data_IF_900127165624
#
_entry.id   IF_900127165624
#
_cell.length_a   1.000
_cell.length_b   1.000
_cell.length_c   1.000
_cell.angle_alpha   90.00
_cell.angle_beta   90.00
_cell.angle_gamma   90.00
#
_symmetry.space_group_name_H-M   'P 1'
#
loop_
_entity.id
_entity.type
_entity.pdbx_description
1 polymer ?
#
# COMPACT_ATOMS: atom_id res chain seq x y z
N UNK A 1 -34.61 -26.71 1.25
CA UNK A 1 -34.22 -25.34 1.39
C UNK A 1 -33.45 -25.46 2.72
N UNK A 2 -32.01 -25.27 2.73
CA UNK A 2 -31.53 -24.95 4.25
C UNK A 2 -32.13 -23.60 5.07
N UNK A 3 -31.92 -23.13 5.97
CA UNK A 3 -31.62 -22.02 7.11
C UNK A 3 -30.30 -21.51 6.91
N UNK A 4 -30.86 -20.10 6.08
CA UNK A 4 -30.16 -19.33 6.03
C UNK A 4 -29.25 -18.98 7.64
N UNK A 5 -28.35 -18.83 7.60
CA UNK A 5 -27.98 -18.35 8.61
C UNK A 5 -26.91 -17.24 9.11
N UNK A 6 -26.71 -16.43 10.14
CA UNK A 6 -25.23 -15.35 10.06
C UNK A 6 -24.19 -16.00 10.77
N UNK A 7 -23.47 -15.71 10.40
CA UNK A 7 -21.82 -16.61 11.39
C UNK A 7 -21.04 -15.10 11.23
N UNK A 8 -20.75 -15.10 12.35
CA UNK A 8 -19.76 -13.64 12.78
C UNK A 8 -18.35 -14.12 12.42
N UNK A 9 -17.88 -13.09 11.38
CA UNK A 9 -16.31 -13.16 11.43
C UNK A 9 -15.82 -12.54 11.73
N UNK A 10 -14.65 -12.58 12.62
CA UNK A 10 -13.96 -11.53 13.46
C UNK A 10 -14.94 -10.70 14.89
N UNK A 11 -14.44 -9.48 15.02
CA UNK A 11 -12.49 -8.82 14.49
C UNK A 11 -11.72 -9.47 14.64
N UNK A 12 -11.43 -10.03 16.09
CA UNK A 12 -10.34 -10.50 16.05
C UNK A 12 -10.20 -12.39 15.65
N UNK A 13 -9.87 -12.77 14.26
CA UNK A 13 -9.54 -13.94 14.26
C UNK A 13 -8.20 -14.56 13.68
N UNK A 14 -7.86 -15.63 13.79
CA UNK A 14 -6.49 -16.26 14.34
C UNK A 14 -5.43 -15.67 12.48
N UNK A 15 -6.92 -15.75 11.67
CA UNK A 15 -6.08 -15.88 10.60
C UNK A 15 -6.07 -14.46 9.44
N UNK A 16 -6.79 -13.21 10.74
CA UNK A 16 -6.85 -12.09 10.02
C UNK A 16 -5.36 -11.15 10.64
N UNK A 17 -4.95 -10.55 9.85
CA UNK A 17 -3.13 -9.72 9.77
C UNK A 17 -3.93 -8.50 10.93
N UNK A 18 -5.32 -7.80 10.73
CA UNK A 18 -5.64 -6.97 11.69
C UNK A 18 -7.41 -7.05 11.37
N UNK A 19 -7.89 -6.32 12.60
CA UNK A 19 -9.51 -6.48 13.14
C UNK A 19 -10.33 -6.28 12.06
N UNK A 20 -11.18 -6.90 11.19
CA UNK A 20 -12.20 -6.65 10.74
C UNK A 20 -13.33 -7.65 10.90
N UNK A 21 -14.69 -6.98 11.39
CA UNK A 21 -15.91 -7.88 11.52
C UNK A 21 -16.45 -8.02 10.18
N UNK A 22 -16.87 -9.33 9.81
CA UNK A 22 -17.61 -9.29 8.54
C UNK A 22 -19.45 -10.47 9.56
N UNK A 23 -19.90 -9.98 8.91
CA UNK A 23 -21.66 -10.49 8.96
C UNK A 23 -21.90 -11.32 7.71
N UNK A 24 -21.70 -12.43 7.78
CA UNK A 24 -21.41 -13.87 6.60
C UNK A 24 -22.96 -14.35 6.70
N UNK A 25 -23.39 -14.25 5.87
CA UNK A 25 -25.14 -14.96 6.02
C UNK A 25 -25.00 -16.00 4.89
N UNK A 26 -24.74 -17.36 5.33
CA UNK A 26 -24.59 -18.62 4.52
C UNK A 26 -25.96 -19.29 4.36
N UNK A 27 -25.78 -20.35 3.77
CA UNK A 27 -26.47 -21.56 3.57
C UNK A 27 -26.10 -22.68 2.64
N UNK A 28 -26.27 -23.87 3.36
CA UNK A 28 -25.18 -24.51 2.94
C UNK A 28 -23.65 -24.71 2.83
N UNK A 29 -23.22 -23.80 3.37
CA UNK A 29 -21.71 -23.46 3.49
C UNK A 29 -21.73 -22.64 2.56
N UNK A 30 -22.14 -21.91 2.13
CA UNK A 30 -22.08 -21.08 0.25
C UNK A 30 -22.41 -19.62 1.37
N UNK A 31 -21.41 -18.32 1.23
CA UNK A 31 -21.15 -17.28 1.88
C UNK A 31 -22.94 -16.54 0.26
N UNK A 32 -23.99 -16.27 1.01
CA UNK A 32 -24.74 -15.37 0.19
C UNK A 32 -24.58 -14.08 0.30
N UNK A 33 -24.38 -13.43 1.41
CA UNK A 33 -24.05 -12.17 1.75
C UNK A 33 -22.69 -11.72 2.99
N UNK A 34 -22.01 -11.05 2.38
CA UNK A 34 -21.05 -10.32 4.09
C UNK A 34 -21.20 -8.88 4.03
N UNK A 35 -21.05 -8.45 4.91
CA UNK A 35 -21.20 -7.38 5.66
C UNK A 35 -20.34 -6.58 6.54
N UNK A 36 -19.54 -6.29 5.46
CA UNK A 36 -18.19 -5.53 6.88
C UNK A 36 -18.50 -4.41 7.12
N UNK A 37 -18.04 -4.65 8.99
CA UNK A 37 -18.18 -3.83 9.67
C UNK A 37 -16.90 -3.63 10.11
N UNK A 38 -16.53 -1.79 10.07
CA UNK A 38 -15.76 -1.27 10.60
C UNK A 38 -15.75 -0.13 11.79
N UNK A 39 -14.81 0.31 12.53
CA UNK A 39 -14.74 1.19 13.27
C UNK A 39 -13.95 0.33 14.72
N UNK A 40 -13.22 -0.58 15.27
CA UNK A 40 -12.75 -1.13 16.20
C UNK A 40 -11.38 -0.68 16.40
N UNK A 41 -10.11 -0.28 15.64
CA UNK A 41 -9.16 0.81 15.70
C UNK A 41 -8.79 2.02 14.77
N UNK A 42 -10.60 2.62 15.23
CA UNK A 42 -10.76 3.77 14.51
C UNK A 42 -10.13 5.07 15.56
N UNK A 43 -8.88 5.99 15.42
CA UNK A 43 -8.41 6.36 16.26
C UNK A 43 -8.45 8.39 16.10
N UNK A 44 -9.67 8.93 15.56
CA UNK A 44 -9.50 9.88 14.54
C UNK A 44 -8.50 10.86 14.03
N UNK A 45 -7.80 10.24 13.53
CA UNK A 45 -6.78 10.73 12.97
C UNK A 45 -6.51 11.68 12.45
N UNK A 46 -8.07 12.31 11.32
CA UNK A 46 -7.96 13.46 10.47
C UNK A 46 -8.96 14.72 11.00
N UNK A 47 -9.37 14.43 12.53
CA UNK A 47 -9.63 15.32 13.54
C UNK A 47 -8.76 16.19 14.34
N UNK A 48 -7.34 15.00 14.30
CA UNK A 48 -6.60 15.70 15.18
C UNK A 48 -5.68 16.52 14.40
N UNK A 49 -6.04 16.54 12.83
CA UNK A 49 -5.19 18.11 12.16
C UNK A 49 -5.19 18.81 12.64
N UNK A 50 -6.59 19.42 13.36
CA UNK A 50 -6.96 20.47 13.82
C UNK A 50 -6.46 21.33 14.88
N UNK A 51 -5.73 20.53 15.87
CA UNK A 51 -4.95 20.42 16.81
C UNK A 51 -3.40 20.71 16.54
N UNK A 52 -3.25 20.30 15.56
CA UNK A 52 -1.90 19.99 15.40
C UNK A 52 -1.02 21.05 14.07
N UNK A 53 0.17 21.55 14.38
CA UNK A 53 0.81 22.37 13.32
C UNK A 53 0.86 21.36 11.82
N UNK A 54 1.06 21.94 11.07
CA UNK A 54 1.07 20.77 9.93
C UNK A 54 2.48 20.39 9.80
N UNK A 55 3.74 20.78 10.08
CA UNK A 55 4.49 20.17 10.03
C UNK A 55 4.78 19.04 11.42
N UNK A 56 4.06 19.17 12.39
CA UNK A 56 4.17 18.32 13.21
C UNK A 56 3.07 17.10 12.82
N UNK A 57 1.97 17.32 12.42
CA UNK A 57 0.76 16.43 12.03
C UNK A 57 1.63 15.14 11.03
N UNK A 58 2.66 15.48 10.15
CA UNK A 58 3.73 15.03 9.13
C UNK A 58 3.65 13.57 10.12
N UNK A 59 4.17 13.38 11.35
CA UNK A 59 4.37 12.42 12.11
C UNK A 59 3.19 11.62 12.84
N UNK A 60 2.12 12.73 12.96
CA UNK A 60 0.77 11.62 12.94
C UNK A 60 0.50 10.84 12.24
N UNK A 61 0.44 11.26 10.54
CA UNK A 61 0.20 11.14 9.03
C UNK A 61 0.90 9.13 8.80
N UNK A 62 2.15 9.84 9.50
CA UNK A 62 3.09 8.15 9.10
C UNK A 62 2.45 6.68 10.09
N UNK A 63 2.07 7.38 10.98
CA UNK A 63 1.82 6.50 12.23
C UNK A 63 0.27 6.02 11.86
N UNK A 64 -0.53 6.37 11.00
CA UNK A 64 -1.55 5.75 9.89
C UNK A 64 -1.59 4.35 9.65
N UNK A 65 -0.46 3.77 9.04
CA UNK A 65 -0.08 2.25 9.29
C UNK A 65 1.33 2.09 9.00
N UNK A 66 1.58 1.01 10.03
CA UNK A 66 3.12 0.63 10.26
C UNK A 66 3.96 -0.24 9.27
N UNK A 67 3.28 -0.41 7.74
CA UNK A 67 3.19 -1.25 7.13
C UNK A 67 3.18 0.27 5.57
N UNK A 68 2.38 0.28 5.34
CA UNK A 68 2.53 1.79 4.48
C UNK A 68 2.77 3.37 5.13
N UNK A 69 3.59 3.07 6.23
CA UNK A 69 3.91 4.41 6.74
C UNK A 69 4.53 5.86 5.87
N UNK A 70 5.51 5.41 5.34
CA UNK A 70 6.04 6.56 4.03
C UNK A 70 5.21 6.91 3.08
N UNK A 71 4.48 6.34 2.48
CA UNK A 71 3.65 6.57 1.44
C UNK A 71 2.53 7.84 2.27
N UNK A 72 2.28 7.51 3.54
CA UNK A 72 1.01 8.53 4.54
C UNK A 72 2.20 9.65 5.06
N UNK A 73 3.18 9.52 4.90
CA UNK A 73 4.01 10.73 5.57
C UNK A 73 3.94 11.73 4.09
N UNK A 74 4.55 10.76 2.60
CA UNK A 74 4.65 11.20 1.45
C UNK A 74 3.10 12.11 1.01
N UNK A 75 2.38 11.36 0.40
CA UNK A 75 1.19 11.91 0.73
C UNK A 75 0.51 12.62 1.33
N UNK A 76 1.19 13.44 2.78
CA UNK A 76 0.18 14.21 3.51
C UNK A 76 1.33 15.54 2.88
N UNK A 77 2.68 15.35 2.90
CA UNK A 77 3.91 16.38 2.40
C UNK A 77 3.89 16.98 1.47
N UNK A 78 2.77 15.98 0.18
CA UNK A 78 2.76 16.81 -0.96
C UNK A 78 1.32 17.29 -0.87
N UNK A 79 0.71 16.87 -0.32
CA UNK A 79 -0.78 17.97 -0.17
C UNK A 79 -0.88 19.00 0.12
N UNK A 80 0.34 19.61 1.55
CA UNK A 80 0.13 20.58 1.99
C UNK A 80 1.58 21.87 1.09
N UNK A 81 2.06 20.60 0.46
CA UNK A 81 2.99 21.46 -0.32
C UNK A 81 2.12 22.19 -1.79
N UNK A 82 1.33 21.38 -1.94
CA UNK A 82 0.30 21.57 -3.14
C UNK A 82 -0.35 22.88 -2.61
N UNK A 83 -0.82 22.69 -1.32
CA UNK A 83 -1.74 23.56 -0.81
C UNK A 83 -1.04 24.73 -0.78
N UNK A 84 0.00 24.94 -0.26
CA UNK A 84 0.97 26.60 0.04
C UNK A 84 1.84 26.72 -1.08
N UNK A 85 2.10 26.25 -2.14
CA UNK A 85 2.91 26.31 -3.13
C UNK A 85 3.70 25.85 -3.67
N UNK A 86 4.47 25.34 -2.79
CA UNK A 86 5.97 24.86 -2.24
C UNK A 86 6.29 24.22 -3.40
N UNK A 87 7.45 24.19 -4.46
CA UNK A 87 7.97 23.46 -4.85
C UNK A 87 9.25 22.89 -4.38
N UNK A 88 9.61 21.78 -4.55
CA UNK A 88 10.60 21.15 -4.13
C UNK A 88 11.75 20.69 -4.49
N UNK A 89 13.26 20.57 -4.30
CA UNK A 89 14.02 20.11 -4.97
C UNK A 89 13.95 19.09 -5.77
N UNK A 90 14.32 18.68 -7.17
CA UNK A 90 14.45 17.53 -7.61
C UNK A 90 14.71 16.11 -7.00
N UNK A 91 15.97 16.50 -6.34
CA UNK A 91 16.89 15.69 -5.98
C UNK A 91 15.55 14.90 -4.34
N UNK A 92 15.14 15.66 -4.14
CA UNK A 92 14.14 15.31 -2.93
C UNK A 92 13.10 14.75 -3.86
N UNK A 93 12.20 14.92 -4.73
CA UNK A 93 11.28 14.23 -5.18
C UNK A 93 11.93 12.42 -5.52
N UNK A 94 13.35 12.48 -6.14
CA UNK A 94 13.68 11.28 -6.35
C UNK A 94 14.06 10.24 -4.89
N UNK A 95 14.43 11.23 -4.16
CA UNK A 95 14.90 10.52 -2.37
C UNK A 95 13.30 9.50 -1.89
N UNK A 96 12.27 10.74 -2.14
CA UNK A 96 11.20 10.65 -1.73
C UNK A 96 10.71 9.06 -2.37
N UNK A 97 10.03 8.97 -3.79
CA UNK A 97 9.94 7.81 -4.80
C UNK A 97 11.02 6.63 -4.68
N UNK A 98 12.07 6.82 -4.64
CA UNK A 98 13.09 5.83 -4.13
C UNK A 98 12.48 4.73 -2.70
N UNK A 99 12.40 5.63 -1.47
CA UNK A 99 11.82 5.28 -0.55
C UNK A 99 10.44 4.67 -0.39
N UNK A 100 9.78 5.40 -1.20
CA UNK A 100 8.23 4.87 -1.36
C UNK A 100 8.29 3.70 -2.17
N UNK A 101 9.35 3.03 -3.28
CA UNK A 101 9.47 1.99 -4.08
C UNK A 101 9.81 1.05 -3.09
N UNK A 102 10.92 1.57 -2.11
CA UNK A 102 11.91 0.45 -1.02
C UNK A 102 10.33 -0.37 -0.06
N UNK A 103 9.77 1.30 0.13
CA UNK A 103 8.50 0.77 0.93
C UNK A 103 7.20 -0.56 0.12
N UNK A 104 7.18 -0.45 -0.75
CA UNK A 104 6.35 -1.40 -1.63
C UNK A 104 7.11 -2.98 -1.49
N UNK A 105 8.26 -2.29 -1.63
CA UNK A 105 9.04 -3.98 -1.84
C UNK A 105 8.84 -5.05 -0.18
N UNK A 106 8.92 -4.09 0.48
CA UNK A 106 9.35 -4.51 2.01
C UNK A 106 7.58 -5.49 2.27
N UNK A 107 6.49 -4.41 1.91
CA UNK A 107 5.10 -4.65 2.27
C UNK A 107 4.26 -5.77 1.34
N UNK A 108 4.93 -5.93 -0.05
CA UNK A 108 4.49 -7.24 -0.58
C UNK A 108 5.65 -8.42 -0.86
N UNK A 109 6.73 -8.44 0.19
CA UNK A 109 7.81 -9.22 0.68
C UNK A 109 7.05 -9.57 1.89
N UNK A 110 6.06 -9.16 2.79
CA UNK A 110 5.37 -8.85 3.97
C UNK A 110 4.13 -9.72 3.86
N UNK A 111 3.46 -9.46 2.90
CA UNK A 111 2.28 -9.93 2.18
C UNK A 111 2.33 -11.25 1.83
N UNK A 112 3.79 -12.03 1.02
CA UNK A 112 3.65 -13.00 0.07
C UNK A 112 4.24 -14.10 1.50
N UNK A 113 5.00 -13.52 2.52
CA UNK A 113 5.40 -14.68 3.73
C UNK A 113 3.57 -14.87 4.71
N UNK A 114 2.75 -13.39 4.53
CA UNK A 114 1.14 -14.00 5.04
C UNK A 114 0.47 -14.86 4.41
N UNK A 115 1.04 -14.95 3.06
CA UNK A 115 0.26 -15.96 1.99
C UNK A 115 0.94 -17.12 2.28
N UNK A 116 1.87 -17.07 2.36
CA UNK A 116 2.53 -18.83 2.95
C UNK A 116 2.25 -19.59 4.09
N UNK A 117 2.45 -18.26 5.06
CA UNK A 117 1.45 -19.42 6.71
C UNK A 117 0.14 -19.95 6.23
N UNK A 118 -0.30 -18.81 5.56
CA UNK A 118 -2.06 -19.71 5.64
C UNK A 118 -2.51 -20.68 4.81
N UNK A 119 -1.00 -20.67 3.98
CA UNK A 119 -0.91 -22.16 3.32
C UNK A 119 -0.11 -23.67 3.78
N UNK A 120 0.23 -23.09 5.29
CA UNK A 120 0.54 -23.98 6.04
C UNK A 120 2.00 -23.99 5.67
N UNK A 121 2.81 -23.37 4.61
CA UNK A 121 4.52 -23.10 3.91
C UNK A 121 5.35 -22.45 5.62
N UNK A 122 5.38 -23.07 6.42
CA UNK A 122 6.02 -22.26 7.49
C UNK A 122 7.69 -21.44 7.21
N UNK A 123 8.23 -22.85 6.13
CA UNK A 123 9.68 -22.45 6.11
C UNK A 123 9.70 -21.13 4.91
N UNK A 124 9.05 -20.98 3.97
CA UNK A 124 8.65 -19.98 2.89
C UNK A 124 8.09 -19.27 3.90
N UNK A 125 7.52 -18.77 4.65
CA UNK A 125 7.31 -17.57 5.78
C UNK A 125 8.61 -16.77 6.46
N UNK A 126 8.94 -17.89 7.21
CA UNK A 126 10.37 -17.63 7.53
C UNK A 126 11.40 -17.24 6.51
N UNK A 127 11.51 -17.45 5.63
CA UNK A 127 12.29 -17.54 4.39
C UNK A 127 11.93 -15.96 4.11
N UNK A 128 10.82 -15.72 4.01
CA UNK A 128 10.01 -14.12 3.40
C UNK A 128 10.69 -12.84 4.21
N UNK A 129 10.46 -13.29 5.86
CA UNK A 129 10.79 -12.94 6.76
C UNK A 129 12.04 -12.31 6.80
N UNK A 130 13.36 -13.51 7.00
CA UNK A 130 15.09 -13.14 6.72
C UNK A 130 14.94 -12.29 5.47
N UNK A 131 14.29 -12.51 3.85
CA UNK A 131 14.07 -11.51 3.16
C UNK A 131 13.76 -9.74 3.11
N UNK A 132 12.86 -9.89 3.95
CA UNK A 132 12.44 -8.77 4.06
C UNK A 132 12.85 -7.65 5.35
N UNK A 133 13.88 -8.60 6.21
CA UNK A 133 14.85 -7.72 7.20
C UNK A 133 15.95 -6.98 6.15
N UNK A 134 16.16 -7.42 5.21
CA UNK A 134 17.67 -6.63 4.65
C UNK A 134 17.19 -5.46 4.20
N UNK A 135 15.52 -5.35 3.63
CA UNK A 135 15.06 -3.87 3.09
C UNK A 135 15.00 -3.14 4.15
N UNK A 136 14.51 -3.72 5.96
CA UNK A 136 14.22 -3.01 6.38
C UNK A 136 15.67 -2.47 6.99
N UNK A 137 16.63 -3.03 7.19
CA UNK A 137 18.35 -2.77 6.84
C UNK A 137 18.94 -1.21 6.21
N UNK A 138 18.11 -1.78 5.05
CA UNK A 138 18.06 -0.41 3.98
C UNK A 138 17.93 1.03 4.51
N UNK A 139 16.52 0.87 5.04
CA UNK A 139 15.32 1.53 5.81
C UNK A 139 15.96 2.43 7.29
N UNK A 140 16.80 1.55 8.22
CA UNK A 140 17.31 2.19 9.18
C UNK A 140 18.68 2.95 8.76
N UNK A 141 19.68 2.51 7.96
CA UNK A 141 20.88 2.72 7.53
C UNK A 141 20.17 4.54 6.89
N UNK A 142 19.69 4.25 5.89
CA UNK A 142 19.18 5.79 5.27
C UNK A 142 18.51 6.42 5.79
N UNK A 143 17.31 6.15 6.73
CA UNK A 143 16.57 7.00 7.23
C UNK A 143 16.54 7.14 8.73
N UNK A 144 17.13 5.91 9.92
CA UNK A 144 17.21 5.79 11.14
C UNK A 144 16.14 4.67 11.49
N UNK A 145 14.85 4.69 10.83
CA UNK A 145 14.01 3.82 11.52
C UNK A 145 13.33 2.43 10.39
N UNK A 146 13.07 1.24 11.13
CA UNK A 146 12.83 0.69 10.38
C UNK A 146 11.06 0.18 10.00
N UNK A 147 10.60 1.12 10.78
CA UNK A 147 8.71 1.11 10.11
C UNK A 147 8.57 2.38 10.40
N UNK A 148 9.10 3.38 11.11
CA UNK A 148 8.37 4.54 11.17
C UNK A 148 9.98 5.70 10.68
N UNK A 149 9.76 6.15 9.58
CA UNK A 149 11.01 6.64 9.08
C UNK A 149 11.19 8.18 9.23
N UNK A 150 10.28 8.74 9.78
CA UNK A 150 10.39 10.33 9.73
C UNK A 150 11.52 11.22 9.22
N UNK A 151 11.70 10.66 7.90
CA UNK A 151 12.49 11.58 7.18
C UNK A 151 11.68 12.37 5.97
N UNK A 152 10.49 12.41 5.81
CA UNK A 152 9.77 13.44 4.73
C UNK A 152 9.55 14.19 5.83
N UNK A 153 9.41 15.80 4.83
CA UNK A 153 8.99 17.18 5.34
C UNK A 153 8.62 17.55 4.49
N UNK A 154 7.78 18.43 5.15
CA UNK A 154 7.00 19.77 4.17
C UNK A 154 8.18 20.37 3.45
N UNK A 155 8.44 20.56 2.15
CA UNK A 155 9.37 20.85 1.75
C UNK A 155 10.67 20.51 1.33
N UNK A 156 10.70 18.48 1.60
CA UNK A 156 11.46 18.12 0.84
C UNK A 156 11.89 16.55 1.30
N UNK A 157 13.02 16.65 2.26
CA UNK A 157 13.73 15.30 3.39
C UNK A 157 14.68 15.97 4.12
N UNK A 158 14.52 15.30 5.55
CA UNK A 158 15.62 15.25 6.06
C UNK A 158 17.14 14.90 6.23
N UNK A 159 16.98 14.05 5.66
CA UNK A 159 18.64 13.26 5.20
C UNK A 159 18.75 12.58 3.63
N UNK A 160 19.64 12.55 3.46
CA UNK A 160 20.27 12.43 2.06
C UNK A 160 20.90 11.33 1.92
N UNK A 161 21.18 10.32 0.31
CA UNK A 161 21.42 9.19 0.17
C UNK A 161 22.83 9.81 -0.50
N UNK A 162 23.87 9.05 -0.21
CA UNK A 162 25.45 9.10 -0.69
C UNK A 162 25.60 7.84 -1.82
N UNK A 163 26.18 8.31 -2.88
CA UNK A 163 27.07 7.62 -3.51
C UNK A 163 26.98 6.28 -3.40
N UNK A 164 27.99 6.00 -2.32
CA UNK A 164 28.12 4.61 -1.49
C UNK A 164 27.02 4.03 -1.17
N UNK A 165 26.68 4.33 -0.57
CA UNK A 165 24.90 3.89 -0.20
C UNK A 165 24.26 3.67 -1.07
N UNK A 166 24.01 4.45 -2.49
CA UNK A 166 23.06 3.76 -3.45
C UNK A 166 23.74 2.60 -3.81
N UNK A 167 25.16 2.49 -3.98
CA UNK A 167 25.85 1.70 -4.39
C UNK A 167 25.07 0.03 -4.06
N UNK A 168 25.24 0.33 -2.45
CA UNK A 168 25.33 -0.75 -1.38
C UNK A 168 23.19 -1.03 -1.75
N UNK A 169 22.38 0.17 -1.30
CA UNK A 169 21.15 -0.24 -2.16
C UNK A 169 21.04 -1.40 -3.01
N UNK A 170 21.56 -0.86 -4.34
CA UNK A 170 20.95 -1.54 -5.58
C UNK A 170 21.98 -3.07 -5.38
N UNK A 171 23.22 -3.03 -4.94
CA UNK A 171 23.88 -4.81 -4.63
C UNK A 171 22.55 -5.50 -3.75
N UNK A 172 22.35 -5.03 -2.69
CA UNK A 172 21.33 -5.32 -1.33
C UNK A 172 20.01 -5.82 -2.42
N UNK A 173 19.38 -4.91 -3.26
CA UNK A 173 18.44 -4.78 -3.78
C UNK A 173 18.05 -6.13 -5.23
N UNK A 174 19.61 -6.40 -5.87
CA UNK A 174 19.36 -7.75 -7.00
C UNK A 174 20.12 -8.79 -6.39
N UNK A 175 20.20 -8.50 -4.83
CA UNK A 175 20.34 -10.14 -4.08
C UNK A 175 18.81 -10.52 -3.56
N UNK A 176 18.21 -9.65 -3.27
CA UNK A 176 16.85 -9.88 -2.64
C UNK A 176 16.12 -10.40 -4.04
N UNK A 177 16.38 -9.75 -5.33
CA UNK A 177 15.56 -9.83 -6.27
C UNK A 177 15.45 -11.99 -6.98
N UNK A 178 16.82 -11.84 -6.87
CA UNK A 178 17.11 -13.27 -6.86
C UNK A 178 16.64 -14.49 -6.10
N UNK A 179 16.49 -14.15 -5.09
CA UNK A 179 16.17 -14.91 -3.86
C UNK A 179 14.35 -14.36 -3.93
N UNK A 180 13.96 -13.85 -3.87
CA UNK A 180 12.51 -13.75 -3.88
C UNK A 180 11.93 -14.44 -5.37
N UNK A 181 12.45 -14.11 -6.71
CA UNK A 181 11.81 -14.85 -8.01
C UNK A 181 11.70 -16.31 -7.33
N UNK A 182 12.77 -16.95 -6.83
CA UNK A 182 12.77 -18.63 -6.14
C UNK A 182 11.80 -18.28 -5.54
N UNK A 183 11.86 -17.90 -4.58
CA UNK A 183 10.70 -18.35 -3.46
C UNK A 183 9.53 -17.74 -4.17
N UNK A 184 9.06 -17.10 -4.87
CA UNK A 184 7.71 -16.64 -5.40
C UNK A 184 7.56 -17.98 -6.82
N UNK A 185 8.63 -18.42 -7.51
CA UNK A 185 7.96 -19.16 -8.38
C UNK A 185 7.93 -20.92 -7.57
N UNK A 186 8.54 -20.80 -6.50
CA UNK A 186 8.23 -22.08 -5.28
C UNK A 186 7.01 -22.18 -5.22
N UNK A 187 6.25 -20.67 -4.59
CA UNK A 187 4.90 -20.88 -4.43
C UNK A 187 3.84 -20.53 -5.17
N UNK A 188 3.91 -19.67 -6.66
CA UNK A 188 2.62 -20.03 -7.24
C UNK A 188 2.78 -21.03 -7.95
N UNK A 189 3.68 -22.50 -8.26
CA UNK A 189 3.84 -23.25 -9.11
C UNK A 189 3.27 -24.38 -8.08
N UNK A 190 3.01 -24.18 -6.60
CA UNK A 190 2.50 -25.27 -5.65
C UNK A 190 1.10 -25.51 -6.03
N UNK A 191 1.23 -26.95 -6.95
CA UNK A 191 -0.49 -27.35 -6.84
C UNK A 191 -1.83 -26.95 -5.93
N UNK A 192 -0.97 -26.97 -4.57
CA UNK A 192 -1.97 -26.32 -3.62
C UNK A 192 -2.47 -25.17 -3.51
N UNK A 193 -1.60 -24.31 -3.60
CA UNK A 193 -1.53 -22.56 -4.02
C UNK A 193 -2.78 -22.36 -5.05
N UNK A 194 -2.31 -23.28 -6.43
CA UNK A 194 -3.23 -23.21 -7.67
C UNK A 194 -4.57 -23.36 -7.56
N UNK A 195 -5.04 -24.49 -7.02
CA UNK A 195 -6.00 -25.22 -6.18
C UNK A 195 -7.08 -24.93 -5.31
N UNK A 196 -6.29 -24.05 -4.79
CA UNK A 196 -6.93 -23.19 -3.54
C UNK A 196 -7.54 -21.40 -3.91
N UNK A 197 -6.98 -21.05 -5.24
CA UNK A 197 -7.34 -19.81 -5.62
C UNK A 197 -7.71 -19.63 -7.20
N UNK A 198 -7.21 -20.37 -7.85
CA UNK A 198 -7.57 -20.10 -9.11
C UNK A 198 -9.22 -20.10 -9.13
N UNK A 199 -10.00 -19.20 -9.63
CA UNK A 199 -11.62 -19.32 -10.28
C UNK A 199 -11.96 -19.28 -8.89
N UNK A 200 -11.36 -18.36 -7.44
CA UNK A 200 -12.00 -18.46 -6.13
C UNK A 200 -11.98 -16.66 -6.06
N UNK A 201 -13.30 -16.51 -5.89
CA UNK A 201 -13.27 -15.06 -5.23
C UNK A 201 -13.34 -14.20 -6.69
N UNK A 202 -13.90 -14.25 -7.65
CA UNK A 202 -13.61 -13.95 -9.42
C UNK A 202 -14.69 -12.91 -9.30
N UNK A 203 -13.73 -11.51 -9.61
CA UNK A 203 -14.54 -10.32 -9.99
C UNK A 203 -13.83 -9.93 -11.34
N UNK A 204 -14.84 -10.28 -12.15
CA UNK A 204 -14.67 -9.46 -13.67
C UNK A 204 -14.66 -8.00 -13.91
N UNK A 205 -13.77 -7.84 -14.81
CA UNK A 205 -12.42 -6.67 -15.65
C UNK A 205 -14.29 -5.77 -15.30
N UNK A 206 -15.86 -5.74 -15.80
CA UNK A 206 -16.28 -4.35 -15.51
C UNK A 206 -16.81 -4.45 -14.44
N UNK A 207 -17.08 -5.42 -13.70
CA UNK A 207 -17.43 -5.29 -12.39
C UNK A 207 -16.00 -4.45 -11.64
N UNK A 208 -14.90 -4.44 -11.32
CA UNK A 208 -14.31 -4.17 -11.02
C UNK A 208 -13.68 -2.31 -11.33
N UNK A 209 -14.37 -2.42 -12.83
CA UNK A 209 -14.41 -0.53 -13.04
C UNK A 209 -15.69 0.28 -12.46
N UNK A 210 -16.68 -0.66 -12.37
CA UNK A 210 -17.98 0.04 -11.62
C UNK A 210 -17.58 0.00 -10.19
N UNK A 211 -17.11 -0.64 -9.38
CA UNK A 211 -16.81 -0.45 -8.34
C UNK A 211 -15.61 0.46 -7.90
N UNK A 212 -14.85 0.87 -8.72
CA UNK A 212 -13.69 1.58 -9.17
C UNK A 212 -12.79 0.89 -8.45
N UNK A 213 -12.13 -0.24 -8.50
CA UNK A 213 -11.35 -0.91 -7.65
C UNK A 213 -9.92 -0.48 -8.19
N UNK A 214 -9.09 -0.23 -7.06
CA UNK A 214 -7.74 0.48 -6.97
C UNK A 214 -6.68 -0.59 -6.87
N UNK A 215 -5.48 -0.46 -7.05
CA UNK A 215 -4.24 -1.40 -6.56
C UNK A 215 -4.16 -2.43 -7.12
N UNK A 216 -2.92 -3.75 -7.00
CA UNK A 216 -3.43 -5.06 -7.09
C UNK A 216 -4.58 -5.58 -6.85
N UNK A 217 -5.58 -5.08 -6.31
CA UNK A 217 -6.88 -5.95 -6.26
C UNK A 217 -8.09 -5.46 -7.75
N UNK A 218 -7.44 -4.31 -8.21
CA UNK A 218 -8.40 -3.75 -9.21
C UNK A 218 -7.11 -4.30 -10.64
N UNK A 219 -6.16 -4.04 -10.87
CA UNK A 219 -5.15 -5.27 -11.68
C UNK A 219 -5.21 -6.51 -11.90
N UNK A 220 -5.27 -6.89 -10.97
CA UNK A 220 -5.75 -8.21 -10.84
C UNK A 220 -6.86 -8.54 -11.69
N UNK A 221 -7.96 -7.89 -12.16
CA UNK A 221 -9.53 -7.99 -13.10
C UNK A 221 -9.04 -7.32 -13.98
N UNK A 222 -7.94 -7.12 -14.27
CA UNK A 222 -7.12 -6.32 -15.88
C UNK A 222 -7.89 -4.84 -15.83
N UNK A 223 -8.04 -4.21 -14.49
CA UNK A 223 -7.78 -3.03 -14.71
C UNK A 223 -6.14 -2.33 -14.74
N UNK A 224 -6.00 -1.78 -16.12
CA UNK A 224 -5.01 -1.56 -16.57
C UNK A 224 -4.96 0.12 -15.90
N UNK A 225 -5.18 0.43 -14.48
CA UNK A 225 -4.68 2.31 -13.81
C UNK A 225 -3.47 1.70 -12.56
N UNK A 226 -3.17 2.56 -12.42
CA UNK A 226 -1.95 2.71 -11.07
C UNK A 226 -1.63 4.52 -11.57
N UNK A 227 -1.22 5.01 -10.17
CA UNK A 227 -1.17 6.24 -10.35
C UNK A 227 0.24 6.91 -10.14
N UNK A 228 1.08 5.79 -10.64
CA UNK A 228 2.22 5.68 -11.22
C UNK A 228 2.60 6.71 -12.28
N UNK A 229 1.30 5.67 -13.24
CA UNK A 229 1.18 6.41 -14.92
C UNK A 229 1.05 7.86 -15.22
N UNK A 230 0.69 8.55 -13.90
CA UNK A 230 0.43 10.46 -13.97
C UNK A 230 1.67 10.55 -13.70
N UNK A 231 2.99 10.16 -13.80
CA UNK A 231 4.61 10.75 -13.32
C UNK A 231 4.23 11.78 -12.19
N UNK A 232 3.89 11.68 -11.57
CA UNK A 232 4.26 12.47 -10.58
C UNK A 232 5.14 12.56 -9.91
N UNK A 233 5.86 13.65 -9.65
CA UNK A 233 7.29 13.70 -9.16
C UNK A 233 8.73 13.13 -9.84
N UNK A 234 8.94 12.05 -9.23
CA UNK A 234 10.33 11.23 -10.07
C UNK A 234 9.92 9.84 -10.91
N UNK A 235 8.79 9.67 -10.58
CA UNK A 235 7.59 8.99 -11.58
C UNK A 235 7.90 9.38 -13.02
N UNK A 236 7.26 10.71 -12.86
CA UNK A 236 7.96 11.17 -14.53
C UNK A 236 8.95 11.10 -15.86
N UNK A 237 10.40 10.29 -14.34
CA UNK A 237 11.48 10.51 -15.09
C UNK A 237 11.74 9.16 -16.00
N UNK A 238 10.73 8.20 -15.49
CA UNK A 238 10.72 6.66 -15.68
C UNK A 238 10.83 6.79 -17.43
N UNK A 239 11.50 5.98 -17.88
CA UNK A 239 11.80 5.40 -19.34
C UNK A 239 10.61 4.86 -20.27
N UNK A 240 9.83 4.02 -18.90
CA UNK A 240 9.06 2.96 -19.54
C UNK A 240 8.41 2.39 -18.36
N UNK A 241 6.90 2.61 -18.28
CA UNK A 241 6.30 2.71 -16.98
C UNK A 241 4.84 1.95 -17.45
N UNK A 242 4.94 0.36 -17.14
CA UNK A 242 3.66 -0.09 -17.37
C UNK A 242 3.43 -0.78 -15.84
N UNK A 243 1.28 -0.61 -15.92
CA UNK A 243 0.97 -1.27 -14.65
C UNK A 243 1.01 -2.69 -14.87
N UNK A 244 1.42 -3.93 -14.24
CA UNK A 244 1.25 -4.87 -13.97
C UNK A 244 -0.45 -5.39 -13.65
N UNK A 245 -1.18 -6.25 -15.05
CA UNK A 245 -2.48 -6.68 -14.58
C UNK A 245 -2.14 -7.65 -15.07
N UNK A 246 -3.64 -8.46 -14.34
CA UNK A 246 -3.90 -10.00 -15.23
C UNK A 246 -5.43 -10.28 -15.39
N UNK A 247 -5.83 -10.87 -16.32
CA UNK A 247 -6.78 -11.45 -16.82
C UNK A 247 -8.14 -12.50 -16.05
N UNK A 248 -7.04 -13.25 -15.31
CA UNK A 248 -7.76 -14.35 -14.53
C UNK A 248 -8.82 -13.49 -13.09
N UNK A 249 -8.79 -12.23 -12.85
CA UNK A 249 -9.86 -12.02 -12.02
C UNK A 249 -9.60 -12.34 -10.83
N UNK A 250 -9.19 -13.25 -10.50
CA UNK A 250 -9.49 -14.57 -9.37
C UNK A 250 -8.63 -14.30 -8.55
N UNK A 251 -8.24 -14.89 -7.06
CA UNK A 251 -7.04 -15.11 -5.84
C UNK A 251 -5.86 -15.04 -6.27
N UNK A 252 -5.87 -16.15 -7.22
CA UNK A 252 -4.28 -16.05 -8.04
C UNK A 252 -4.02 -15.08 -8.69
N UNK A 253 -4.86 -14.62 -9.80
CA UNK A 253 -4.22 -13.55 -10.22
C UNK A 253 -3.90 -12.32 -9.12
N UNK A 254 -4.50 -11.96 -8.36
CA UNK A 254 -3.97 -11.36 -7.34
C UNK A 254 -2.70 -11.25 -6.79
N UNK A 255 -2.30 -12.77 -6.64
CA UNK A 255 -1.13 -12.88 -5.95
C UNK A 255 -0.04 -12.58 -7.03
N UNK A 256 -0.22 -13.44 -8.48
CA UNK A 256 0.70 -12.87 -9.54
C UNK A 256 0.86 -11.67 -9.99
N UNK A 257 -0.22 -11.03 -9.58
CA UNK A 257 0.56 -9.24 -10.01
C UNK A 257 1.18 -7.98 -8.93
N UNK A 258 0.72 -9.06 -7.74
CA UNK A 258 1.61 -8.54 -6.59
C UNK A 258 3.04 -9.14 -6.48
N UNK A 259 3.02 -10.06 -6.61
CA UNK A 259 4.87 -11.17 -6.88
C UNK A 259 5.55 -10.41 -8.17
N UNK A 260 4.90 -9.94 -9.14
CA UNK A 260 5.33 -9.21 -10.32
C UNK A 260 5.62 -7.89 -10.05
N UNK A 261 4.94 -6.98 -8.92
CA UNK A 261 5.52 -5.59 -8.54
C UNK A 261 6.69 -5.60 -7.63
N UNK A 262 7.25 -6.71 -7.07
CA UNK A 262 8.21 -6.56 -6.70
C UNK A 262 9.40 -6.21 -7.22
N UNK A 263 9.79 -6.96 -8.29
CA UNK A 263 10.86 -6.71 -9.18
C UNK A 263 10.88 -5.38 -9.93
N UNK A 264 9.60 -5.09 -10.46
CA UNK A 264 9.45 -3.98 -10.99
C UNK A 264 9.65 -2.92 -10.26
N UNK A 265 9.52 -2.95 -9.00
CA UNK A 265 9.54 -1.85 -7.84
C UNK A 265 11.45 -1.91 -7.71
N UNK A 266 11.91 -2.94 -7.68
CA UNK A 266 13.72 -2.84 -7.72
C UNK A 266 13.93 -2.18 -8.78
N UNK A 267 13.43 -2.36 -10.10
CA UNK A 267 14.09 -2.05 -11.57
C UNK A 267 13.59 -0.42 -11.59
N UNK A 268 12.48 0.07 -11.06
CA UNK A 268 12.18 1.57 -11.27
C UNK A 268 13.49 2.27 -10.10
N UNK A 269 13.78 1.52 -9.00
CA UNK A 269 14.79 2.00 -8.06
C UNK A 269 15.87 2.05 -8.61
N UNK A 270 16.47 1.04 -9.52
CA UNK A 270 17.73 1.15 -10.00
C UNK A 270 17.90 2.31 -11.49
N UNK A 271 16.70 2.20 -11.58
CA UNK A 271 16.84 3.47 -12.80
C UNK A 271 16.77 4.91 -12.17
N UNK A 272 16.14 4.71 -11.14
CA UNK A 272 15.99 6.38 -10.43
C UNK A 272 17.46 6.89 -10.08
N UNK A 273 17.85 5.55 -9.19
CA UNK A 273 19.33 5.60 -8.62
C UNK A 273 20.16 6.31 -9.76
N UNK A 274 20.22 5.51 -11.11
CA UNK A 274 20.83 6.06 -12.26
C UNK A 274 20.73 7.64 -12.71
N UNK A 275 19.29 7.94 -12.63
CA UNK A 275 19.33 9.26 -12.76
C UNK A 275 18.80 10.38 -11.95
N UNK A 276 19.40 10.12 -10.72
CA UNK A 276 19.04 10.97 -9.45
C UNK A 276 20.21 12.01 -9.65
N UNK A 277 19.85 13.50 -9.87
CA UNK A 277 20.48 14.79 -9.46
C UNK A 277 20.93 15.02 -8.28
N UNK A 278 22.39 15.82 -8.50
CA UNK A 278 22.94 16.59 -7.42
C UNK A 278 21.76 17.95 -7.13
N UNK A 279 21.87 18.42 -5.32
CA UNK A 279 21.27 19.81 -5.26
C UNK A 279 21.16 19.04 -4.01
N UNK A 280 20.07 20.50 -3.67
CA UNK A 280 19.34 20.59 -2.30
C UNK A 280 18.36 19.74 -2.25
N UNK A 281 18.41 19.21 -1.07
CA UNK A 281 17.39 17.78 -0.35
C UNK A 281 15.93 18.83 -0.12
N UNK A 282 16.01 20.47 0.68
CA UNK A 282 14.44 20.66 1.32
C UNK A 282 14.70 21.99 0.88
N UNK A 283 13.86 22.66 1.20
CA UNK A 283 13.44 24.00 1.19
C UNK A 283 12.66 24.58 2.39
N UNK A 284 13.00 25.91 2.65
CA UNK A 284 12.63 26.53 3.95
C UNK A 284 11.31 26.96 3.78
N UNK A 285 10.64 26.41 4.29
CA UNK A 285 8.84 26.38 3.84
C UNK A 285 8.41 27.72 5.03
N UNK A 286 7.64 28.86 4.62
CA UNK A 286 7.45 29.75 5.81
C UNK A 286 6.01 30.05 5.40
N UNK A 287 5.21 30.95 6.37
CA UNK A 287 3.63 31.27 6.47
C UNK A 287 3.15 29.80 6.88
N UNK A 288 1.96 30.40 6.76
CA UNK A 288 0.53 29.37 6.87
C UNK A 288 -0.45 29.03 5.83
N UNK A 289 -1.20 27.49 5.53
CA UNK A 289 -1.68 27.62 4.34
C UNK A 289 -3.08 28.57 4.75
N UNK A 290 -2.96 28.92 3.59
CA UNK A 290 -4.24 30.23 3.34
C UNK A 290 -5.92 29.65 3.81
N UNK A 291 -6.65 31.06 4.92
CA UNK A 291 -8.05 30.11 4.89
C UNK A 291 -8.60 29.85 3.59
N UNK A 292 -9.42 28.65 3.45
CA UNK A 292 -10.18 28.21 2.49
C UNK A 292 -9.50 27.91 1.39
N UNK A 293 -7.52 27.73 1.41
CA UNK A 293 -7.79 27.40 0.46
C UNK A 293 -7.75 25.60 0.04
N UNK A 294 -7.66 24.46 -0.59
CA UNK A 294 -7.92 23.64 -0.45
C UNK A 294 -7.00 23.33 -1.65
N UNK A 295 -6.83 21.70 -1.28
CA UNK A 295 -5.65 20.92 -2.23
C UNK A 295 -5.98 19.80 -2.50
N UNK A 296 -5.81 19.00 -3.12
CA UNK A 296 -6.15 17.20 -3.50
C UNK A 296 -4.55 16.87 -3.89
N UNK A 297 -4.35 15.74 -3.90
CA UNK A 297 -2.91 14.78 -3.89
C UNK A 297 -3.38 13.28 -4.01
N UNK A 298 -2.59 12.02 -4.87
CA UNK A 298 -3.15 11.19 -5.20
C UNK A 298 -1.37 10.58 -5.27
N UNK A 299 -1.70 9.44 -4.96
CA UNK A 299 -0.30 8.44 -4.63
C UNK A 299 -0.96 6.72 -4.90
N UNK A 300 0.16 6.15 -5.16
CA UNK A 300 -0.17 4.67 -5.37
C UNK A 300 0.69 4.26 -4.04
N UNK A 301 -0.09 3.78 -3.02
CA UNK A 301 0.28 2.82 -2.26
C UNK A 301 0.54 1.06 -2.35
N UNK A 302 1.34 0.58 -1.62
CA UNK A 302 1.35 -0.85 -2.21
C UNK A 302 0.20 -1.95 -2.30
N UNK A 303 -1.24 -1.07 -1.47
CA UNK A 303 -2.29 -1.86 -1.58
C UNK A 303 -3.27 -0.64 -2.57
N UNK A 304 -2.74 -0.07 -3.16
CA UNK A 304 -3.43 1.11 -4.56
C UNK A 304 -3.64 2.33 -4.26
N UNK A 305 -4.09 3.11 -5.31
CA UNK A 305 -4.30 4.57 -5.02
C UNK A 305 -5.38 4.86 -3.52
N UNK A 306 -3.96 5.81 -3.21
CA UNK A 306 -4.56 6.66 -2.12
C UNK A 306 -4.71 8.22 -2.37
N UNK A 307 -6.14 9.17 -2.08
CA UNK A 307 -6.84 10.46 -2.33
C UNK A 307 -6.18 10.70 -0.55
N UNK A 308 -5.80 12.02 -1.37
CA UNK A 308 -5.31 13.06 0.33
C UNK A 308 -6.34 14.63 -0.15
N UNK A 309 -6.70 14.96 0.59
CA UNK A 309 -7.55 16.34 0.85
C UNK A 309 -7.05 17.01 1.93
N UNK A 310 -6.47 18.56 1.66
CA UNK A 310 -6.68 19.38 2.54
C UNK A 310 -7.24 20.63 2.32
N UNK A 311 -7.40 20.99 3.81
CA UNK A 311 -7.68 22.84 3.90
C UNK A 311 -7.54 23.80 4.59
N UNK A 312 -6.89 24.81 4.23
CA UNK A 312 -6.12 25.50 5.22
C UNK A 312 -6.71 26.46 5.82
N UNK A 313 -6.81 27.25 7.19
CA UNK A 313 -7.54 27.44 8.14
C UNK A 313 -6.79 29.53 8.09
N UNK A 314 -5.48 29.75 7.87
CA UNK A 314 -4.72 30.53 7.85
C UNK A 314 -3.80 30.69 8.68
N UNK A 315 -3.91 29.55 9.65
CA UNK A 315 -2.95 29.19 10.40
C UNK A 315 -2.31 28.44 10.26
N UNK A 316 -1.38 27.70 11.40
CA UNK A 316 -0.06 26.52 11.25
C UNK A 316 -0.71 25.50 11.53
N UNK A 317 -2.33 25.18 11.88
CA UNK A 317 -3.16 23.92 11.65
C UNK A 317 -3.82 23.99 10.38
N UNK A 318 -4.57 23.08 9.85
CA UNK A 318 -5.28 22.87 8.69
C UNK A 318 -6.75 22.79 9.31
N UNK A 319 -7.99 23.28 8.69
CA UNK A 319 -9.33 23.15 9.34
C UNK A 319 -9.64 21.73 8.76
N UNK A 320 -9.17 20.86 7.82
CA UNK A 320 -9.66 19.57 7.35
C UNK A 320 -8.39 19.01 6.41
N UNK A 321 -8.69 17.36 7.35
CA UNK A 321 -7.95 16.72 6.00
C UNK A 321 -8.46 15.48 6.39
N UNK A 322 -8.79 14.98 4.84
CA UNK A 322 -9.46 13.60 4.41
C UNK A 322 -8.27 12.68 3.77
N UNK A 323 -8.74 11.53 4.02
CA UNK A 323 -7.54 10.13 3.40
C UNK A 323 -8.64 9.46 2.69
N UNK A 324 -8.91 9.12 1.45
CA UNK A 324 -9.41 7.63 0.75
C UNK A 324 -8.04 6.78 1.12
N UNK A 325 -8.20 5.86 1.94
CA UNK A 325 -6.95 4.78 2.08
C UNK A 325 -7.52 3.87 0.45
N UNK A 326 -6.37 2.90 0.22
CA UNK A 326 -6.89 1.66 -1.14
C UNK A 326 -7.98 0.92 -0.45
N UNK A 327 -7.80 0.20 0.57
CA UNK A 327 -8.84 -0.31 1.37
C UNK A 327 -10.20 -0.02 1.38
N UNK A 328 -10.14 1.09 1.75
CA UNK A 328 -11.30 2.03 2.13
C UNK A 328 -12.51 2.31 0.95
N UNK A 329 -11.53 2.09 -0.60
CA UNK A 329 -11.85 2.10 -1.63
C UNK A 329 -12.82 0.46 -2.32
N UNK A 330 -11.90 -0.20 -1.86
CA UNK A 330 -11.86 -1.57 -2.11
C UNK A 330 -13.06 -2.73 -0.86
N UNK A 331 -13.39 -1.86 -0.16
CA UNK A 331 -14.54 -2.23 0.52
C UNK A 331 -15.44 -3.31 0.25
N UNK A 332 -16.03 -2.55 -0.70
CA UNK A 332 -17.21 -2.88 -2.11
C UNK A 332 -17.08 -3.97 -2.82
N UNK A 333 -14.95 -4.37 -3.48
CA UNK A 333 -14.84 -5.38 -4.11
C UNK A 333 -15.12 -6.49 -3.36
N UNK A 334 -14.44 -6.34 -1.99
CA UNK A 334 -14.08 -7.44 -1.58
C UNK A 334 -15.50 -8.01 -0.92
N UNK A 335 -16.43 -7.47 -0.67
CA UNK A 335 -18.13 -7.94 -0.39
C UNK A 335 -18.37 -9.12 -1.42
N UNK A 336 -18.33 -8.08 -2.63
CA UNK A 336 -18.66 -8.93 -3.59
C UNK A 336 -17.58 -10.32 -3.93
N UNK A 337 -16.18 -10.46 -4.02
CA UNK A 337 -15.69 -11.33 -3.88
C UNK A 337 -16.03 -12.37 -2.76
N UNK A 338 -16.85 -11.74 -1.98
CA UNK A 338 -16.98 -13.23 -0.90
C UNK A 338 -18.25 -13.91 -1.46
N UNK A 339 -18.94 -13.18 -2.09
CA UNK A 339 -20.38 -13.47 -2.11
C UNK A 339 -20.10 -15.01 -3.32
N UNK A 340 -21.04 -15.84 -2.91
CA UNK A 340 -20.90 -16.95 -3.52
C UNK A 340 -19.99 -17.99 -3.45
N UNK A 341 -18.59 -17.71 -2.76
CA UNK A 341 -17.74 -18.37 -2.39
C UNK A 341 -17.83 -19.07 -1.35
N UNK A 342 -17.28 -20.41 -1.08
CA UNK A 342 -17.49 -21.64 -0.08
C UNK A 342 -16.95 -20.68 1.30
N UNK A 343 -17.10 -20.80 2.81
CA UNK A 343 -17.08 -20.55 3.80
C UNK A 343 -15.60 -20.46 3.87
N UNK A 344 -14.66 -21.70 3.82
CA UNK A 344 -13.55 -22.11 3.69
C UNK A 344 -12.58 -21.11 2.84
N UNK A 345 -13.43 -20.72 1.99
CA UNK A 345 -12.30 -19.58 0.64
C UNK A 345 -12.13 -18.32 1.34
N UNK A 346 -13.26 -17.85 2.60
CA UNK A 346 -13.31 -16.65 2.95
C UNK A 346 -12.52 -16.13 3.76
N UNK A 347 -11.30 -16.59 4.16
CA UNK A 347 -9.89 -16.81 4.24
C UNK A 347 -8.97 -16.22 3.62
N UNK A 348 -8.94 -17.02 2.74
CA UNK A 348 -8.16 -16.68 1.35
C UNK A 348 -8.05 -15.53 0.42
N UNK A 349 -9.97 -15.66 0.24
CA UNK A 349 -10.04 -14.52 -0.38
C UNK A 349 -9.66 -12.93 0.22
N UNK A 350 -9.96 -13.01 1.12
CA UNK A 350 -9.95 -11.89 2.57
C UNK A 350 -8.21 -11.39 2.01
N UNK A 351 -7.57 -12.43 2.54
CA UNK A 351 -5.73 -12.67 2.25
C UNK A 351 -5.23 -12.17 1.18
N UNK A 352 -5.83 -12.33 -0.35
CA UNK A 352 -5.22 -11.66 -1.62
C UNK A 352 -5.58 -10.53 -1.56
N UNK A 353 -7.00 -10.19 -1.20
CA UNK A 353 -7.20 -8.72 -1.36
C UNK A 353 -6.10 -7.57 -0.36
N UNK A 354 -5.74 -8.29 0.28
CA UNK A 354 -4.69 -7.26 1.09
C UNK A 354 -5.18 -6.17 1.96
N UNK A 355 -6.06 -6.64 3.09
CA UNK A 355 -6.99 -5.00 3.33
C UNK A 355 -6.10 -4.75 4.76
N UNK A 356 -5.79 -3.21 4.50
CA UNK A 356 -5.21 -2.14 5.61
C UNK A 356 -6.39 -2.05 6.36
N UNK A 357 -6.64 -2.18 7.76
CA UNK A 357 -7.82 -1.93 8.50
C UNK A 357 -7.21 -0.83 9.00
N UNK A 358 -5.65 -0.38 9.56
CA UNK A 358 -5.48 1.03 10.05
C UNK A 358 -5.51 2.16 9.50
N UNK A 359 -5.54 1.99 8.00
CA UNK A 359 -5.54 2.90 6.67
C UNK A 359 -7.30 3.10 6.46
N UNK A 360 -7.75 2.25 6.99
CA UNK A 360 -9.64 2.11 6.85
C UNK A 360 -10.12 3.18 7.45
N UNK A 361 -9.96 2.56 8.72
CA UNK A 361 -10.50 3.21 9.70
C UNK A 361 -9.66 4.96 10.94
N UNK A 362 -8.23 4.83 10.60
CA UNK A 362 -7.59 5.70 10.76
C UNK A 362 -8.21 7.12 11.96
#
# INVERSE_FOLDING_TARGET
MGKASVIPFGPQHPVLPEPIHLDLVVEDEVVLEATPQIGFVHRGLERLVQTKDYNQFIYVAERICGICAFGHSMGYAETVERLMGVEIPKRAEYLRVIWHELSRVHSHILWLGLAADAFGHEALFMHCWRLRERVLDLFEKTTGGRVIFSVVKVGGVHRDIDRGMFDQIIHVLDGIKDEYNQLVATFLTDPSVHNRTAGVGVIPTEKALDLSMVGPFGRASNVPYDVRMLGNGAYGDLSDFQPITSANCDCYARMEVRAAEVPQSIDIIKELVAKIPDGDIDVPVKGNPLAGAEACNVLEQPRGECYYFAKGNGTKNLDRMRMRTPTSQNLAGMAVALKGCDVADVNMIILTIDPCISCTER
#
